data_IF_708815341735
#
_entry.id   IF_708815341735
#
_cell.length_a   1.000
_cell.length_b   1.000
_cell.length_c   1.000
_cell.angle_alpha   90.00
_cell.angle_beta   90.00
_cell.angle_gamma   90.00
#
_symmetry.space_group_name_H-M   'P 1'
#
loop_
_entity.id
_entity.type
_entity.pdbx_description
1 polymer ?
#
# COMPACT_ATOMS: atom_id res chain seq x y z
N UNK A 1 9.44 -6.73 24.98
CA UNK A 1 8.60 -6.84 24.23
C UNK A 1 10.06 -6.32 22.87
N UNK A 2 9.73 -7.04 22.11
CA UNK A 2 11.07 -6.75 20.33
C UNK A 2 10.14 -5.52 19.61
N UNK A 3 11.39 -4.70 19.26
CA UNK A 3 10.64 -3.84 18.62
C UNK A 3 9.73 -4.26 17.42
N UNK A 4 9.00 -3.76 16.69
CA UNK A 4 8.54 -3.82 15.29
C UNK A 4 9.71 -3.88 14.60
N UNK A 5 10.50 -3.02 14.21
CA UNK A 5 11.77 -3.10 13.32
C UNK A 5 12.81 -4.27 13.68
N UNK A 6 12.77 -5.02 15.25
CA UNK A 6 13.50 -5.92 15.23
C UNK A 6 12.86 -7.24 14.54
N UNK A 7 11.29 -7.31 15.04
CA UNK A 7 10.44 -8.37 14.19
C UNK A 7 10.21 -8.02 12.59
N UNK A 8 10.32 -7.41 12.38
CA UNK A 8 10.57 -7.20 10.94
C UNK A 8 11.97 -7.55 10.32
N UNK A 9 12.87 -7.55 10.74
CA UNK A 9 14.31 -7.64 10.46
C UNK A 9 14.61 -8.82 10.62
N UNK A 10 14.19 -9.31 11.88
CA UNK A 10 14.94 -10.45 12.66
C UNK A 10 14.27 -11.86 12.33
N UNK A 11 12.39 -11.55 12.29
CA UNK A 11 11.55 -12.97 12.15
C UNK A 11 10.97 -13.00 10.70
N UNK A 12 10.62 -11.53 9.85
CA UNK A 12 10.06 -11.57 8.51
C UNK A 12 11.00 -11.13 7.36
N UNK A 13 12.52 -11.17 7.66
CA UNK A 13 13.60 -10.91 6.55
C UNK A 13 13.30 -9.55 5.92
N UNK A 14 12.53 -8.67 6.35
CA UNK A 14 12.57 -6.90 5.99
C UNK A 14 13.03 -6.11 6.28
N UNK A 15 13.67 -5.43 5.18
CA UNK A 15 14.72 -4.51 5.72
C UNK A 15 13.51 -3.12 5.53
N UNK A 16 14.03 -2.25 6.76
CA UNK A 16 12.99 -0.91 7.20
C UNK A 16 14.22 -0.22 6.98
N UNK A 17 13.01 1.08 6.00
CA UNK A 17 13.77 2.22 5.80
C UNK A 17 13.24 3.23 6.96
N UNK A 18 14.42 4.05 7.29
CA UNK A 18 13.66 5.04 8.26
C UNK A 18 12.98 6.06 7.37
N UNK A 19 12.07 7.09 7.51
CA UNK A 19 11.47 7.72 7.22
C UNK A 19 11.36 9.34 8.16
N UNK A 20 12.20 10.40 8.09
CA UNK A 20 12.56 11.45 8.69
C UNK A 20 11.03 12.05 8.79
N UNK A 21 10.79 12.40 10.15
CA UNK A 21 9.70 13.09 10.11
C UNK A 21 9.46 14.82 9.35
N UNK A 22 8.10 15.00 8.71
CA UNK A 22 8.31 16.83 7.78
C UNK A 22 8.03 16.42 6.30
N UNK A 23 9.09 15.15 6.01
CA UNK A 23 9.36 14.88 4.72
C UNK A 23 8.36 13.85 3.99
N UNK A 24 7.26 13.66 4.72
CA UNK A 24 6.75 12.54 3.80
C UNK A 24 5.96 12.58 2.16
N UNK A 25 5.94 14.08 2.67
CA UNK A 25 5.30 14.57 1.13
C UNK A 25 6.36 14.29 -0.49
N UNK A 26 7.61 13.82 0.02
CA UNK A 26 8.65 13.56 -0.73
C UNK A 26 9.13 12.46 -0.50
N UNK A 27 9.94 11.54 0.71
CA UNK A 27 10.47 10.21 0.53
C UNK A 27 9.19 8.99 0.99
N UNK A 28 7.85 9.27 0.94
CA UNK A 28 6.89 8.60 1.60
C UNK A 28 6.05 8.17 -0.18
N UNK A 29 6.32 7.09 -0.34
CA UNK A 29 5.70 6.68 -1.94
C UNK A 29 4.03 7.08 -2.21
N UNK A 30 3.32 6.54 -0.83
CA UNK A 30 1.87 6.78 -0.79
C UNK A 30 1.34 8.36 -0.45
N UNK A 31 2.35 9.19 0.48
CA UNK A 31 1.73 10.68 -0.13
C UNK A 31 2.42 11.57 -0.93
N UNK A 32 3.69 11.02 -1.80
CA UNK A 32 4.06 11.30 -3.15
C UNK A 32 3.30 11.56 -4.45
N UNK A 33 2.54 10.67 -4.76
CA UNK A 33 1.68 9.93 -5.34
C UNK A 33 0.32 9.42 -5.56
N UNK A 34 0.41 8.90 -4.66
CA UNK A 34 -0.90 7.52 -4.45
C UNK A 34 -2.27 8.34 -3.57
N UNK A 35 -1.56 9.32 -2.86
CA UNK A 35 -3.22 9.46 -1.80
C UNK A 35 -3.98 10.47 -1.96
N UNK A 36 -3.38 11.74 -2.82
CA UNK A 36 -4.21 12.46 -3.78
C UNK A 36 -4.70 12.60 -4.37
N UNK A 37 -4.47 11.13 -5.48
CA UNK A 37 -5.45 10.28 -6.58
C UNK A 37 -6.61 9.48 -5.26
N UNK A 38 -6.04 8.54 -4.52
CA UNK A 38 -6.89 8.04 -3.92
C UNK A 38 -8.38 8.75 -3.25
N UNK A 39 -7.90 9.73 -2.14
CA UNK A 39 -8.56 10.43 -1.50
C UNK A 39 -9.68 11.19 -2.68
N UNK A 40 -9.10 11.87 -3.94
CA UNK A 40 -10.12 12.34 -4.90
C UNK A 40 -11.06 11.62 -5.09
N UNK A 41 -10.92 10.54 -5.48
CA UNK A 41 -11.55 9.41 -6.00
C UNK A 41 -12.88 8.87 -4.60
N UNK A 42 -12.07 8.58 -3.60
CA UNK A 42 -13.20 8.31 -2.50
C UNK A 42 -13.73 9.49 -2.17
N UNK A 43 -13.53 10.21 -2.31
CA UNK A 43 -14.48 11.89 -2.33
C UNK A 43 -15.84 11.88 -3.39
N UNK A 44 -14.98 11.60 -4.45
CA UNK A 44 -15.92 11.35 -6.05
C UNK A 44 -16.87 10.02 -5.83
N UNK A 45 -16.70 9.15 -5.27
CA UNK A 45 -17.61 8.23 -5.01
C UNK A 45 -18.51 8.28 -4.17
N UNK A 46 -18.23 8.71 -3.15
CA UNK A 46 -19.21 9.42 -1.91
C UNK A 46 -20.16 10.15 -2.31
N UNK A 47 -19.77 11.34 -2.96
CA UNK A 47 -20.78 12.16 -3.56
C UNK A 47 -21.42 11.49 -4.72
N UNK A 48 -21.25 11.23 -5.32
CA UNK A 48 -22.07 10.36 -6.22
C UNK A 48 -22.69 9.37 -5.91
N UNK A 49 -22.79 8.49 -4.46
CA UNK A 49 -23.83 7.89 -4.13
C UNK A 49 -24.42 8.46 -3.59
N UNK A 50 -24.41 9.85 -2.79
CA UNK A 50 -25.43 10.47 -2.50
C UNK A 50 -26.32 11.50 -3.15
N UNK A 51 -25.90 11.16 -4.50
CA UNK A 51 -26.90 11.79 -5.65
C UNK A 51 -28.07 11.27 -5.80
N UNK A 52 -28.20 9.67 -5.19
CA UNK A 52 -29.38 8.88 -5.61
C UNK A 52 -29.52 7.84 -4.12
N UNK A 53 -28.97 8.21 -3.08
CA UNK A 53 -28.99 7.52 -2.09
C UNK A 53 -29.20 8.57 -0.57
N UNK A 54 -29.91 8.15 0.34
CA UNK A 54 -29.59 9.09 1.48
C UNK A 54 -28.48 8.43 2.42
N UNK A 55 -28.36 9.39 3.65
CA UNK A 55 -27.35 8.91 4.43
C UNK A 55 -28.15 7.50 5.00
N UNK A 56 -26.81 6.76 5.45
CA UNK A 56 -26.45 5.93 6.37
C UNK A 56 -27.38 6.31 7.56
N UNK A 57 -28.16 4.71 8.93
CA UNK A 57 -29.25 5.69 9.82
C UNK A 57 -28.01 4.83 10.76
N UNK A 58 -27.34 4.04 10.72
CA UNK A 58 -26.11 3.31 11.62
C UNK A 58 -25.11 3.30 11.40
N UNK A 59 -23.90 3.53 12.52
CA UNK A 59 -22.45 3.44 12.55
C UNK A 59 -22.25 2.16 11.66
N UNK A 60 -22.66 1.01 11.70
CA UNK A 60 -22.66 -0.51 10.98
C UNK A 60 -22.54 -0.01 9.51
N UNK A 61 -23.68 0.24 8.86
CA UNK A 61 -24.19 0.48 7.83
C UNK A 61 -23.33 2.07 7.11
N UNK A 62 -22.88 2.92 7.85
CA UNK A 62 -21.42 4.02 7.51
C UNK A 62 -20.49 3.04 6.92
N UNK A 63 -19.96 2.06 8.25
CA UNK A 63 -18.75 1.73 8.20
C UNK A 63 -18.53 0.98 6.81
N UNK A 64 -19.76 -0.32 6.28
CA UNK A 64 -19.63 -0.70 5.39
C UNK A 64 -19.58 0.07 4.01
N UNK A 65 -20.32 1.03 4.28
CA UNK A 65 -20.56 1.91 2.71
C UNK A 65 -18.91 2.31 2.74
N UNK A 66 -18.23 2.79 3.73
CA UNK A 66 -16.84 3.74 3.40
C UNK A 66 -16.39 2.97 3.27
N UNK A 67 -16.48 1.44 3.51
CA UNK A 67 -15.28 0.40 3.54
C UNK A 67 -15.06 0.07 1.74
N UNK A 68 -16.69 0.12 1.24
CA UNK A 68 -17.06 -0.34 -0.08
C UNK A 68 -16.38 0.94 -0.89
N UNK A 69 -16.28 1.95 -0.95
CA UNK A 69 -15.54 3.38 -1.11
C UNK A 69 -14.56 3.35 -1.61
N UNK A 70 -13.79 2.98 -0.12
CA UNK A 70 -12.25 2.95 0.10
C UNK A 70 -11.45 1.93 -0.82
N UNK A 71 -12.43 0.51 -1.07
CA UNK A 71 -11.94 -0.74 -1.63
C UNK A 71 -12.56 0.17 -3.01
N UNK A 72 -13.08 0.59 -3.44
CA UNK A 72 -13.12 0.98 -4.92
C UNK A 72 -12.45 1.80 -5.02
N UNK A 73 -12.44 2.93 -4.55
CA UNK A 73 -10.88 3.87 -4.44
C UNK A 73 -9.28 3.19 -5.22
N UNK A 74 -9.16 1.96 -4.20
CA UNK A 74 -7.98 1.69 -4.30
C UNK A 74 -7.64 0.81 -5.91
N UNK A 75 -8.93 0.15 -5.97
CA UNK A 75 -8.89 -0.52 -7.59
C UNK A 75 -8.66 0.56 -8.57
N UNK A 76 -9.15 1.49 -8.44
CA UNK A 76 -8.93 2.19 -9.87
C UNK A 76 -7.57 2.61 -9.64
N UNK A 77 -6.69 2.75 -8.90
CA UNK A 77 -5.52 3.55 -8.81
C UNK A 77 -4.72 2.71 -10.01
N UNK A 78 -4.13 3.51 -10.92
CA UNK A 78 -3.21 2.70 -11.97
C UNK A 78 -1.87 1.97 -11.18
N UNK A 79 -1.82 1.12 -11.51
CA UNK A 79 -0.42 0.66 -11.08
C UNK A 79 1.05 1.48 -11.29
N UNK A 80 0.67 2.30 -12.91
CA UNK A 80 1.64 3.42 -12.66
C UNK A 80 1.61 4.09 -12.03
N UNK A 81 0.79 4.62 -11.04
CA UNK A 81 1.12 6.22 -10.43
C UNK A 81 1.76 5.35 -9.02
N UNK A 82 1.26 4.26 -8.43
CA UNK A 82 2.43 3.61 -7.87
C UNK A 82 3.77 3.13 -7.60
N UNK A 83 4.10 2.82 -8.95
CA UNK A 83 5.47 2.79 -9.76
C UNK A 83 6.07 4.04 -9.36
N UNK A 84 5.28 4.88 -10.12
CA UNK A 84 5.92 6.13 -10.70
C UNK A 84 6.56 7.18 -8.86
N UNK A 85 5.44 7.06 -7.88
CA UNK A 85 5.77 6.93 -6.66
C UNK A 85 6.43 6.44 -6.19
N UNK A 86 6.78 5.67 -5.72
CA UNK A 86 8.10 5.20 -5.46
C UNK A 86 9.50 5.28 -5.95
N UNK A 87 9.31 5.41 -7.22
CA UNK A 87 10.32 6.35 -7.65
C UNK A 87 11.15 7.55 -7.66
N UNK A 88 9.92 7.88 -7.96
CA UNK A 88 10.08 9.40 -7.10
C UNK A 88 10.10 10.08 -5.58
N UNK A 89 10.01 8.89 -5.08
CA UNK A 89 10.31 9.37 -3.65
C UNK A 89 11.47 8.19 -3.15
N UNK A 90 12.51 7.78 -4.03
CA UNK A 90 13.41 7.74 -4.15
C UNK A 90 13.64 5.82 -3.28
N UNK A 91 12.38 5.48 -3.13
CA UNK A 91 12.31 3.85 -2.72
C UNK A 91 12.42 3.38 -4.29
N UNK A 92 13.71 3.00 -4.62
CA UNK A 92 14.22 2.33 -5.95
C UNK A 92 14.14 0.99 -5.51
N UNK A 93 13.24 0.23 -6.21
CA UNK A 93 13.54 -1.21 -5.76
C UNK A 93 15.33 -1.54 -6.33
N UNK A 94 15.85 -2.08 -4.91
CA UNK A 94 17.47 -2.40 -5.53
C UNK A 94 17.20 -4.08 -5.82
N UNK A 95 17.87 -4.14 -6.86
CA UNK A 95 17.85 -5.58 -7.22
C UNK A 95 18.07 -6.01 -8.63
N UNK A 96 19.09 -6.97 -9.15
CA UNK A 96 19.46 -7.89 -10.39
C UNK A 96 17.84 -7.51 -11.15
N UNK A 97 18.05 -6.93 -12.42
CA UNK A 97 17.13 -6.69 -13.34
C UNK A 97 17.54 -7.68 -14.25
N UNK A 98 16.85 -8.63 -15.15
CA UNK A 98 16.99 -8.92 -16.36
C UNK A 98 16.87 -7.75 -17.93
N UNK A 99 17.72 -8.52 -18.76
CA UNK A 99 18.12 -7.85 -19.91
C UNK A 99 16.91 -6.61 -20.43
N UNK A 100 16.04 -7.12 -20.15
CA UNK A 100 14.09 -6.93 -20.13
C UNK A 100 13.63 -5.45 -18.85
N UNK A 101 14.78 -5.32 -17.87
CA UNK A 101 14.77 -4.35 -16.59
C UNK A 101 13.41 -4.95 -15.81
N UNK A 102 13.40 -6.35 -15.66
CA UNK A 102 12.59 -6.84 -14.77
C UNK A 102 13.02 -7.11 -13.97
N UNK A 103 12.69 -7.22 -12.25
CA UNK A 103 13.17 -7.65 -11.33
C UNK A 103 13.71 -9.33 -11.94
N UNK A 104 14.60 -9.90 -11.34
CA UNK A 104 15.01 -11.20 -10.70
C UNK A 104 14.44 -11.38 -9.70
N UNK A 105 12.83 -11.85 -9.81
CA UNK A 105 13.03 -12.70 -8.79
C UNK A 105 13.66 -13.83 -8.60
N UNK A 106 14.01 -14.59 -7.39
CA UNK A 106 15.28 -15.51 -7.64
C UNK A 106 13.72 -16.80 -7.39
N UNK A 107 13.71 -17.79 -8.19
CA UNK A 107 12.42 -18.89 -7.57
C UNK A 107 12.98 -19.14 -6.53
N UNK A 108 11.83 -19.36 -5.37
CA UNK A 108 12.44 -19.17 -4.12
C UNK A 108 12.00 -20.93 -4.31
N UNK A 109 13.29 -21.73 -3.97
CA UNK A 109 13.13 -23.28 -4.22
C UNK A 109 12.07 -23.12 -2.58
N UNK A 110 10.88 -23.86 -3.00
CA UNK A 110 10.02 -23.74 -2.16
C UNK A 110 10.51 -24.55 -0.34
N UNK A 111 11.70 -25.25 -0.49
CA UNK A 111 12.60 -25.63 0.35
C UNK A 111 12.66 -24.72 1.68
N UNK A 112 13.23 -23.35 0.87
CA UNK A 112 13.74 -21.94 1.81
C UNK A 112 12.87 -21.61 2.23
N UNK A 113 11.71 -21.02 1.72
CA UNK A 113 10.56 -20.26 1.91
C UNK A 113 10.51 -20.50 3.75
N UNK A 114 10.67 -19.50 4.33
CA UNK A 114 10.18 -19.50 5.70
C UNK A 114 8.56 -19.93 6.06
N UNK A 115 8.22 -21.05 6.22
CA UNK A 115 6.50 -21.72 6.65
C UNK A 115 6.15 -20.73 7.76
N UNK A 116 5.14 -19.66 7.10
CA UNK A 116 4.07 -19.23 8.21
C UNK A 116 4.07 -20.08 9.22
N UNK A 117 4.31 -19.54 10.44
CA UNK A 117 3.65 -20.39 11.53
C UNK A 117 2.55 -20.17 11.72
N UNK A 118 1.56 -21.05 11.52
CA UNK A 118 -0.10 -21.60 11.59
C UNK A 118 -0.57 -20.85 13.33
N UNK A 119 -0.95 -20.03 13.69
CA UNK A 119 -1.19 -19.66 14.93
C UNK A 119 -2.32 -20.85 15.76
N UNK A 120 -1.29 -21.66 17.05
CA UNK A 120 -1.77 -22.25 17.94
C UNK A 120 -2.69 -21.78 18.66
#
# INVERSE_FOLDING_TARGET
MSSICNVLQEQCCTEVEFIPSGITGISQPMDVAVMKAFKDRVRSYYLEYHIDNEFTKSPKEKRALISRIVAAAWYSIPEDVIIKGSVKAGIIPIGPRDARGRYRVPSVDSVKAPVPCDEE
#
